data_IF_925934605170
#
_entry.id   IF_925934605170
#
_cell.length_a   1.000
_cell.length_b   1.000
_cell.length_c   1.000
_cell.angle_alpha   90.00
_cell.angle_beta   90.00
_cell.angle_gamma   90.00
#
_symmetry.space_group_name_H-M   'P 1'
#
loop_
_entity.id
_entity.type
_entity.pdbx_description
1 polymer ?
#
# COMPACT_ATOMS: atom_id res chain seq x y z
N UNK A 1 2.55 -19.61 3.75
CA UNK A 1 2.43 -18.55 3.04
C UNK A 1 3.46 -17.15 4.25
N UNK A 2 3.81 -16.22 2.58
CA UNK A 2 4.47 -15.59 3.06
C UNK A 2 4.01 -14.02 2.88
N UNK A 3 3.93 -13.38 3.80
CA UNK A 3 3.58 -11.93 3.70
C UNK A 3 3.32 -11.16 5.20
N UNK A 4 2.79 -10.08 5.44
CA UNK A 4 2.45 -9.17 6.51
C UNK A 4 1.31 -9.76 6.96
N UNK A 5 0.04 -10.10 6.30
CA UNK A 5 -1.27 -10.73 6.77
C UNK A 5 -0.72 -11.66 7.63
N UNK A 6 -0.04 -13.13 6.78
CA UNK A 6 0.62 -14.27 7.42
C UNK A 6 1.22 -14.31 8.58
N UNK A 7 2.29 -12.99 8.81
CA UNK A 7 3.06 -13.12 9.73
C UNK A 7 1.99 -12.84 11.32
N UNK A 8 1.13 -11.96 11.11
CA UNK A 8 -0.21 -11.14 12.38
C UNK A 8 -0.37 -12.66 12.69
N UNK A 9 -1.21 -13.46 11.50
CA UNK A 9 -1.72 -14.42 11.27
C UNK A 9 -0.71 -15.51 12.30
N UNK A 10 0.49 -15.80 12.14
CA UNK A 10 1.48 -16.73 13.02
C UNK A 10 1.86 -16.57 14.41
N UNK A 11 1.84 -14.95 14.54
CA UNK A 11 1.61 -14.10 16.27
C UNK A 11 0.39 -14.70 17.06
N UNK A 12 -0.78 -14.56 16.06
CA UNK A 12 -2.30 -14.85 16.93
C UNK A 12 -2.50 -16.39 16.95
N UNK A 13 -1.89 -17.60 16.59
CA UNK A 13 -1.52 -18.86 15.90
C UNK A 13 -0.67 -19.27 17.44
N UNK A 14 0.21 -18.02 17.68
CA UNK A 14 1.58 -18.80 18.74
C UNK A 14 2.72 -19.71 18.05
N UNK A 15 2.67 -19.32 16.86
CA UNK A 15 3.70 -19.88 16.40
C UNK A 15 4.98 -18.73 15.51
N UNK A 16 4.73 -17.68 15.96
CA UNK A 16 5.60 -16.45 16.02
C UNK A 16 6.10 -15.94 17.42
N UNK A 17 7.16 -15.56 18.07
CA UNK A 17 7.19 -14.39 18.63
C UNK A 17 7.17 -13.25 18.04
N UNK A 18 7.87 -12.38 17.13
CA UNK A 18 7.48 -11.74 16.23
C UNK A 18 7.23 -11.60 14.93
N UNK A 19 6.53 -10.53 14.28
CA UNK A 19 6.21 -10.25 12.78
C UNK A 19 6.11 -8.97 12.39
N UNK A 20 7.23 -9.07 11.14
CA UNK A 20 7.03 -7.53 10.39
C UNK A 20 5.74 -7.52 9.87
N UNK A 21 5.05 -6.02 9.95
CA UNK A 21 4.02 -6.55 8.69
C UNK A 21 4.21 -4.97 8.09
N UNK A 22 3.76 -4.61 7.15
CA UNK A 22 3.22 -3.43 6.06
C UNK A 22 1.88 -3.69 5.38
N UNK A 23 0.94 -3.55 6.44
CA UNK A 23 -0.56 -3.54 5.76
C UNK A 23 -1.30 -2.14 5.53
N UNK A 24 -1.35 -1.73 4.99
CA UNK A 24 -2.86 -0.05 4.04
C UNK A 24 -3.73 -0.41 4.70
N UNK A 25 -4.59 0.26 5.11
CA UNK A 25 -5.87 0.48 5.71
C UNK A 25 -6.25 1.45 4.70
N UNK A 26 -6.79 1.25 3.56
CA UNK A 26 -7.69 2.43 3.23
C UNK A 26 -8.74 3.28 3.43
N UNK A 27 -9.48 2.36 4.65
CA UNK A 27 -10.75 3.20 5.31
C UNK A 27 -10.58 4.37 5.82
N UNK A 28 -9.14 3.98 6.80
CA UNK A 28 -8.63 4.59 8.00
C UNK A 28 -7.46 6.08 7.32
N UNK A 29 -6.78 5.02 6.58
CA UNK A 29 -5.58 5.50 5.91
C UNK A 29 -4.36 5.54 6.63
N UNK A 30 -4.17 4.61 7.56
CA UNK A 30 -3.54 4.16 8.77
C UNK A 30 -2.73 2.23 8.65
N UNK A 31 -1.49 2.72 8.62
CA UNK A 31 -0.77 1.35 8.62
C UNK A 31 -0.80 0.58 9.88
N UNK A 32 -1.17 -0.71 9.24
CA UNK A 32 -0.47 -2.19 10.11
C UNK A 32 -1.56 -1.87 11.49
N UNK A 33 -2.04 -0.82 12.40
CA UNK A 33 -2.82 -0.66 13.58
C UNK A 33 -4.32 -0.96 13.57
N UNK A 34 -4.90 -0.53 12.52
CA UNK A 34 -6.10 -1.42 12.17
C UNK A 34 -5.92 -3.08 11.60
N UNK A 35 -5.36 -3.49 11.01
CA UNK A 35 -5.04 -4.91 11.30
C UNK A 35 -4.26 -5.48 12.41
N UNK A 36 -3.62 -5.44 13.40
CA UNK A 36 -3.02 -5.72 14.61
C UNK A 36 -4.42 -5.71 15.69
N UNK A 37 -5.36 -4.47 15.64
CA UNK A 37 -6.29 -4.25 16.70
C UNK A 37 -7.73 -5.75 15.88
N UNK A 38 -7.74 -5.80 14.55
CA UNK A 38 -8.79 -6.51 14.17
C UNK A 38 -7.97 -8.38 14.35
N UNK A 39 -6.94 -8.81 13.97
CA UNK A 39 -6.09 -9.89 13.81
C UNK A 39 -6.16 -9.85 15.52
N UNK A 40 -5.70 -9.64 16.03
CA UNK A 40 -4.94 -9.35 17.83
C UNK A 40 -5.56 -8.76 19.03
N UNK A 41 -6.93 -9.37 19.00
CA UNK A 41 -8.15 -7.97 19.63
C UNK A 41 -8.11 -7.83 21.24
N UNK A 42 -7.26 -9.33 21.94
CA UNK A 42 -7.12 -9.57 22.62
C UNK A 42 -5.97 -9.78 23.45
N UNK A 43 -4.81 -9.56 22.48
CA UNK A 43 -3.61 -9.64 23.29
C UNK A 43 -2.66 -8.67 23.10
N UNK A 44 -1.84 -8.49 23.94
CA UNK A 44 -0.72 -7.41 24.27
C UNK A 44 -0.03 -7.49 23.56
N UNK A 45 0.36 -6.43 22.58
CA UNK A 45 1.25 -6.26 21.55
C UNK A 45 1.68 -5.20 21.60
N UNK A 46 2.77 -5.14 21.36
CA UNK A 46 3.97 -3.73 21.27
C UNK A 46 4.15 -3.56 19.76
N UNK A 47 3.98 -2.24 19.06
CA UNK A 47 4.26 -2.57 17.70
C UNK A 47 5.86 -1.44 17.75
N UNK A 48 6.42 -2.08 17.09
CA UNK A 48 7.69 -0.55 17.10
C UNK A 48 7.86 -0.31 15.40
N UNK A 49 7.74 0.79 14.69
CA UNK A 49 7.80 1.15 13.63
C UNK A 49 9.28 1.58 13.37
N UNK A 50 9.42 0.32 12.31
CA UNK A 50 11.20 0.33 11.84
C UNK A 50 11.46 1.25 10.63
N UNK A 51 10.75 2.15 9.73
CA UNK A 51 11.02 2.48 8.58
C UNK A 51 9.59 2.90 8.04
N UNK A 52 9.58 4.25 8.05
CA UNK A 52 8.62 4.98 6.47
C UNK A 52 9.13 4.78 5.56
N UNK A 53 8.39 4.78 4.37
CA UNK A 53 8.43 4.56 3.35
C UNK A 53 7.66 5.54 1.95
N UNK A 54 8.69 6.30 1.36
CA UNK A 54 8.19 7.49 0.46
C UNK A 54 7.75 6.53 -0.95
N UNK A 55 6.65 6.96 -1.26
CA UNK A 55 6.20 6.00 -2.93
C UNK A 55 5.86 7.51 -3.68
N UNK A 56 6.36 6.68 -4.95
CA UNK A 56 6.86 7.78 -5.96
C UNK A 56 6.72 7.50 -7.72
N UNK A 57 6.52 8.31 -8.56
CA UNK A 57 6.58 7.76 -10.14
C UNK A 57 8.18 7.32 -10.73
N UNK A 58 7.92 6.23 -10.95
CA UNK A 58 9.59 6.04 -11.58
C UNK A 58 8.77 6.32 -13.17
N UNK A 59 9.47 7.33 -13.93
CA UNK A 59 9.73 8.00 -15.03
C UNK A 59 10.86 8.21 -15.85
N UNK A 60 10.81 8.14 -17.66
CA UNK A 60 11.42 7.72 -18.30
C UNK A 60 12.45 9.41 -18.09
N UNK A 61 13.74 8.82 -18.36
CA UNK A 61 15.00 10.02 -18.22
C UNK A 61 14.54 11.22 -19.05
N UNK A 62 14.62 12.24 -18.56
CA UNK A 62 14.45 13.44 -19.19
C UNK A 62 12.74 14.19 -19.20
N UNK A 63 12.20 13.26 -18.44
CA UNK A 63 10.36 13.25 -18.39
C UNK A 63 9.81 13.74 -20.03
N UNK A 64 10.00 12.89 -20.73
CA UNK A 64 9.70 13.32 -21.93
C UNK A 64 7.93 13.94 -22.07
N UNK A 65 7.24 13.68 -21.03
CA UNK A 65 5.61 13.70 -20.92
C UNK A 65 5.29 14.79 -20.49
N UNK A 66 6.14 15.41 -19.60
CA UNK A 66 6.06 16.05 -18.08
C UNK A 66 5.58 16.15 -17.36
N UNK A 67 5.61 14.51 -16.94
CA UNK A 67 4.55 13.93 -15.52
C UNK A 67 5.12 14.58 -14.47
N UNK A 68 3.94 15.59 -13.83
CA UNK A 68 4.52 16.56 -12.21
C UNK A 68 3.93 15.92 -11.31
N UNK A 69 3.28 14.91 -11.62
CA UNK A 69 1.95 13.78 -10.39
C UNK A 69 1.14 13.24 -10.70
N UNK A 70 0.60 12.52 -9.82
CA UNK A 70 -0.73 11.60 -9.99
C UNK A 70 -2.05 12.18 -10.73
N UNK A 71 -2.14 13.01 -10.94
CA UNK A 71 -2.88 13.69 -12.05
C UNK A 71 -2.66 13.37 -13.56
N UNK A 72 -1.00 13.59 -13.83
CA UNK A 72 -0.77 13.25 -14.48
C UNK A 72 -0.91 11.78 -15.11
N UNK A 73 -1.46 10.71 -14.79
CA UNK A 73 -1.40 9.53 -14.90
C UNK A 73 -2.27 8.91 -15.46
N UNK A 74 -3.68 9.60 -15.40
CA UNK A 74 -4.65 9.34 -16.06
C UNK A 74 -4.98 9.63 -17.55
N UNK A 75 -3.52 10.77 -18.23
CA UNK A 75 -3.76 11.62 -19.82
C UNK A 75 -3.92 10.22 -20.33
N UNK A 76 -4.33 10.39 -21.88
CA UNK A 76 -4.72 9.40 -22.86
C UNK A 76 -3.10 9.44 -23.40
N UNK A 77 -2.35 10.72 -23.42
CA UNK A 77 -0.91 10.10 -23.86
C UNK A 77 0.10 8.77 -23.16
N UNK A 78 -0.40 9.15 -21.44
CA UNK A 78 0.81 8.07 -20.37
C UNK A 78 0.33 6.44 -20.57
N UNK A 79 0.61 5.61 -20.67
CA UNK A 79 1.00 4.54 -20.19
C UNK A 79 1.31 4.07 -18.73
N UNK A 80 0.27 3.34 -17.59
CA UNK A 80 1.14 3.02 -16.62
C UNK A 80 1.76 1.36 -16.24
N UNK A 81 2.39 1.17 -16.14
CA UNK A 81 2.62 -0.09 -15.50
C UNK A 81 2.68 -0.14 -13.94
N UNK A 82 1.37 -0.57 -13.24
CA UNK A 82 1.11 -1.10 -12.01
C UNK A 82 1.73 -1.80 -11.46
N UNK A 83 1.54 -1.78 -10.36
CA UNK A 83 1.87 -3.20 -9.47
C UNK A 83 0.62 -4.19 -9.15
N UNK A 84 1.02 -5.24 -9.34
CA UNK A 84 0.40 -6.27 -8.79
C UNK A 84 -1.06 -6.09 -8.13
N UNK A 85 -1.90 -6.89 -8.60
CA UNK A 85 -3.16 -6.72 -7.38
C UNK A 85 -3.08 -7.07 -6.31
N UNK A 86 -3.62 -6.83 -4.92
CA UNK A 86 -3.40 -7.02 -3.71
C UNK A 86 -2.39 -6.55 -3.10
N UNK A 87 -0.97 -6.00 -3.88
CA UNK A 87 -0.30 -5.39 -3.20
C UNK A 87 -0.71 -4.04 -2.51
N UNK A 88 -0.08 -3.90 -1.26
CA UNK A 88 -0.28 -3.00 -0.64
C UNK A 88 0.03 -1.47 -1.00
N UNK A 89 0.82 -1.29 -2.24
CA UNK A 89 1.27 -0.20 -2.98
C UNK A 89 0.20 -0.29 -4.16
N UNK A 90 -0.12 -0.85 -4.37
CA UNK A 90 -1.58 -0.82 -5.35
C UNK A 90 -2.67 -0.60 -4.74
N UNK A 91 -3.48 -0.75 -3.57
CA UNK A 91 -4.16 -0.44 -3.09
C UNK A 91 -4.27 0.50 -2.57
N UNK A 92 -2.99 1.39 -2.04
CA UNK A 92 -2.62 2.54 -1.75
C UNK A 92 -2.75 3.66 -2.75
N UNK A 93 -2.51 2.81 -3.88
CA UNK A 93 -2.08 4.18 -5.30
C UNK A 93 -3.84 4.25 -5.98
N UNK A 94 -4.55 3.03 -5.83
CA UNK A 94 -5.42 3.26 -6.38
C UNK A 94 -6.48 4.19 -5.21
N UNK A 95 -6.36 4.13 -4.38
CA UNK A 95 -7.11 4.88 -3.67
C UNK A 95 -6.57 6.47 -3.36
N UNK A 96 -5.00 6.49 -3.46
CA UNK A 96 -4.91 7.98 -4.23
C UNK A 96 -5.26 8.72 -5.35
N UNK A 97 -5.80 7.45 -6.35
CA UNK A 97 -6.49 7.87 -7.46
C UNK A 97 -7.70 8.69 -7.48
N UNK A 98 -8.38 7.58 -6.72
CA UNK A 98 -10.01 8.23 -6.00
C UNK A 98 -10.06 9.52 -5.34
N UNK A 99 -9.48 9.51 -4.26
CA UNK A 99 -9.06 10.73 -3.81
C UNK A 99 -8.71 11.83 -4.27
N UNK A 100 -7.88 11.72 -5.80
CA UNK A 100 -7.88 13.03 -6.92
C UNK A 100 -8.92 12.41 -7.73
N UNK A 101 -10.02 12.22 -7.65
CA UNK A 101 -10.95 12.34 -8.62
C UNK A 101 -10.68 11.27 -10.02
N UNK A 102 -9.91 10.47 -9.72
CA UNK A 102 -9.36 9.55 -11.02
C UNK A 102 -9.67 8.01 -11.38
N UNK A 103 -9.76 7.25 -12.30
CA UNK A 103 -9.99 5.67 -11.41
C UNK A 103 -9.23 5.13 -12.28
N UNK A 104 -8.47 3.93 -12.01
CA UNK A 104 -7.94 2.61 -13.08
C UNK A 104 -8.30 2.34 -14.00
N UNK A 105 -9.47 2.66 -14.34
CA UNK A 105 -10.08 2.29 -15.60
C UNK A 105 -10.21 3.26 -17.02
N UNK A 106 -9.55 4.52 -16.18
CA UNK A 106 -9.01 5.57 -17.46
C UNK A 106 -7.12 5.50 -17.48
N UNK A 107 -6.80 4.11 -16.89
CA UNK A 107 -5.39 4.18 -16.87
C UNK A 107 -5.18 3.24 -17.89
N UNK A 108 -4.31 3.57 -19.16
CA UNK A 108 -3.63 2.08 -20.27
C UNK A 108 -2.21 1.57 -19.76
#
# INVERSE_FOLDING_TARGET
PVGSLAGLVALRQGIAHLSGCHLYDSETSIYNQPYIKHILPDRQIKMVTLAHRTQGLLIKRGNPKQVSGLHDVARHDITFLNRNCGSGTRIWFDNKLKEIGKSIDLIK
#
